data_IF_387740567907
#
_entry.id   IF_387740567907
#
_cell.length_a   1.000
_cell.length_b   1.000
_cell.length_c   1.000
_cell.angle_alpha   90.00
_cell.angle_beta   90.00
_cell.angle_gamma   90.00
#
_symmetry.space_group_name_H-M   'P 1'
#
loop_
_entity.id
_entity.type
_entity.pdbx_description
1 polymer ?
#
# COMPACT_ATOMS: atom_id res chain seq x y z
N UNK A 1 2.93 33.41 17.93
CA UNK A 1 2.07 32.98 16.86
C UNK A 1 2.82 32.47 15.90
N UNK A 2 2.00 31.04 15.85
CA UNK A 2 3.01 30.08 15.07
C UNK A 2 2.19 30.56 13.73
N UNK A 3 3.11 31.36 12.41
CA UNK A 3 2.71 31.09 11.41
C UNK A 3 2.21 30.06 10.73
N UNK A 4 1.28 29.54 10.50
CA UNK A 4 0.53 28.63 9.97
C UNK A 4 1.33 28.97 8.22
N UNK A 5 2.48 28.46 8.03
CA UNK A 5 2.67 28.09 6.12
C UNK A 5 1.50 27.65 5.37
N UNK A 6 0.96 28.01 4.82
CA UNK A 6 0.28 27.48 3.98
C UNK A 6 0.65 26.86 2.94
N UNK A 7 0.78 25.43 2.96
CA UNK A 7 1.58 24.37 2.41
C UNK A 7 0.59 24.02 1.46
N UNK A 8 0.28 24.29 0.16
CA UNK A 8 -0.38 23.90 -0.85
C UNK A 8 -0.09 22.68 -0.76
N UNK A 9 -0.62 20.90 -0.38
CA UNK A 9 -0.38 19.88 -0.74
C UNK A 9 -0.69 19.92 -2.21
N UNK A 10 0.46 19.68 -2.84
CA UNK A 10 0.63 19.55 -4.40
C UNK A 10 0.10 17.71 -4.65
N UNK A 11 -0.77 17.53 -5.79
CA UNK A 11 -1.01 16.61 -5.74
C UNK A 11 -1.19 15.90 -7.15
N UNK A 12 -0.45 14.74 -7.55
CA UNK A 12 -0.20 14.31 -8.83
C UNK A 12 -1.13 12.95 -9.02
N UNK A 13 -1.11 12.92 -10.17
CA UNK A 13 -1.45 11.79 -10.83
C UNK A 13 -0.22 11.05 -11.87
N UNK A 14 -0.19 9.15 -11.48
CA UNK A 14 0.51 8.96 -12.63
C UNK A 14 1.19 7.37 -12.20
N UNK A 15 2.29 6.85 -13.17
CA UNK A 15 2.45 5.61 -12.36
C UNK A 15 4.15 4.98 -13.07
N UNK A 16 3.92 3.80 -12.37
CA UNK A 16 5.52 3.13 -12.56
C UNK A 16 5.98 2.93 -14.10
N UNK A 17 6.98 3.48 -14.97
CA UNK A 17 7.47 3.30 -16.02
C UNK A 17 7.41 1.97 -16.19
N UNK A 18 8.02 1.22 -15.35
CA UNK A 18 8.31 -0.23 -15.41
C UNK A 18 6.73 -1.03 -15.36
N UNK A 19 6.29 -1.25 -16.65
CA UNK A 19 5.57 -2.00 -16.78
C UNK A 19 4.73 -3.06 -15.93
N UNK A 20 6.03 -4.25 -15.23
CA UNK A 20 5.43 -5.30 -14.55
C UNK A 20 5.25 -4.54 -12.79
N UNK A 21 6.05 -4.03 -12.62
CA UNK A 21 5.43 -2.74 -11.91
C UNK A 21 4.16 -2.28 -11.72
N UNK A 22 3.98 -1.79 -12.54
CA UNK A 22 2.77 -0.41 -12.70
C UNK A 22 1.39 -1.55 -13.16
N UNK A 23 1.47 -3.14 -13.77
CA UNK A 23 0.20 -3.78 -13.60
C UNK A 23 0.03 -4.73 -12.37
N UNK A 24 1.37 -5.13 -11.72
CA UNK A 24 1.54 -6.09 -10.27
C UNK A 24 0.65 -4.99 -9.70
N UNK A 25 1.18 -3.84 -9.30
CA UNK A 25 0.84 -3.21 -8.15
C UNK A 25 -1.00 -2.63 -8.15
N UNK A 26 -1.72 -1.80 -7.32
CA UNK A 26 -2.78 -2.03 -6.44
C UNK A 26 -3.31 -1.22 -7.83
N UNK A 27 -3.01 -0.27 -8.33
CA UNK A 27 -3.16 0.88 -8.79
C UNK A 27 -1.72 0.98 -9.69
N UNK A 28 -1.16 2.40 -9.76
CA UNK A 28 -0.36 2.75 -10.75
C UNK A 28 0.89 2.49 -10.30
N UNK A 29 1.50 2.11 -9.24
CA UNK A 29 2.78 1.43 -9.00
C UNK A 29 3.89 2.62 -8.66
N UNK A 30 2.94 3.83 -8.13
CA UNK A 30 4.53 4.50 -7.52
C UNK A 30 4.80 4.25 -6.57
N UNK A 31 4.31 4.23 -5.20
CA UNK A 31 4.92 3.57 -3.80
C UNK A 31 5.47 2.15 -4.36
N UNK A 32 5.88 1.08 -5.02
CA UNK A 32 6.53 0.37 -5.33
C UNK A 32 7.77 0.50 -5.81
N UNK A 33 7.63 1.65 -6.87
CA UNK A 33 8.93 2.31 -7.11
C UNK A 33 9.69 3.50 -6.78
N UNK A 34 8.99 3.94 -5.44
CA UNK A 34 9.74 4.68 -4.27
C UNK A 34 10.95 3.72 -3.65
N UNK A 35 9.62 2.72 -3.20
CA UNK A 35 10.76 1.57 -2.25
C UNK A 35 11.98 0.90 -3.44
N UNK A 36 11.82 0.92 -4.63
CA UNK A 36 12.53 0.43 -4.97
C UNK A 36 14.07 1.03 -5.40
N UNK A 37 13.36 2.34 -6.33
CA UNK A 37 14.33 3.57 -5.97
C UNK A 37 15.34 3.49 -4.66
N UNK A 38 14.83 3.94 -4.20
CA UNK A 38 15.43 4.10 -2.55
C UNK A 38 16.23 3.42 -1.92
N UNK A 39 15.79 1.71 -2.49
CA UNK A 39 16.66 0.60 -1.28
C UNK A 39 17.65 0.59 -2.23
N UNK A 40 17.62 0.96 -3.29
CA UNK A 40 18.93 1.18 -4.13
C UNK A 40 20.06 2.27 -3.79
N UNK A 41 19.63 3.33 -3.09
CA UNK A 41 20.82 4.31 -2.36
C UNK A 41 21.12 3.49 -1.11
N UNK A 42 22.25 4.06 -1.28
CA UNK A 42 23.21 3.45 0.39
C UNK A 42 23.09 4.24 2.08
N UNK A 43 21.76 5.15 1.73
CA UNK A 43 20.82 5.85 2.86
C UNK A 43 19.93 4.83 3.34
N UNK A 44 19.27 3.99 2.63
CA UNK A 44 18.30 2.93 3.09
C UNK A 44 18.28 1.76 2.31
N UNK A 45 19.15 0.80 3.54
CA UNK A 45 19.70 -0.46 3.12
C UNK A 45 18.51 -1.52 3.51
N UNK A 46 17.23 -1.22 4.20
CA UNK A 46 16.34 -1.76 4.85
C UNK A 46 14.90 -1.43 4.11
N UNK A 47 14.06 -2.42 3.74
CA UNK A 47 12.31 -2.38 3.29
C UNK A 47 11.67 -3.58 4.04
N UNK A 48 10.42 -2.84 3.72
CA UNK A 48 9.64 -3.87 3.99
C UNK A 48 8.66 -4.46 3.14
N UNK A 49 8.30 -5.74 2.83
CA UNK A 49 7.76 -6.46 1.86
C UNK A 49 6.29 -7.22 2.97
N UNK A 50 5.74 -8.03 2.04
CA UNK A 50 4.45 -9.21 2.65
C UNK A 50 4.33 -10.38 1.57
N UNK A 51 4.34 -11.24 2.99
CA UNK A 51 4.28 -12.25 2.07
C UNK A 51 2.90 -13.18 2.42
N UNK A 52 2.40 -13.76 1.64
CA UNK A 52 1.16 -14.75 2.49
C UNK A 52 1.71 -16.14 2.82
N UNK A 53 1.38 -16.49 3.86
CA UNK A 53 1.36 -17.06 4.74
C UNK A 53 0.40 -18.50 4.27
N UNK A 54 -0.07 -19.46 3.67
CA UNK A 54 -1.22 -20.42 3.45
C UNK A 54 -1.68 -20.63 4.50
N UNK A 55 -0.66 -21.69 6.01
CA UNK A 55 -1.30 -22.17 6.82
C UNK A 55 -1.84 -20.83 7.56
N UNK A 56 -1.89 -19.64 8.23
CA UNK A 56 -2.56 -18.78 8.65
C UNK A 56 -3.79 -18.10 7.84
N UNK A 57 -3.57 -18.06 6.29
CA UNK A 57 -4.12 -17.53 5.61
C UNK A 57 -3.66 -16.04 5.29
N UNK A 58 -2.95 -15.61 6.51
CA UNK A 58 -2.58 -14.08 6.65
C UNK A 58 -1.39 -13.72 5.76
N UNK A 59 -1.08 -12.53 5.59
CA UNK A 59 -0.06 -11.94 4.95
C UNK A 59 0.73 -11.73 6.00
N UNK A 60 1.91 -11.67 6.16
CA UNK A 60 3.31 -11.74 7.07
C UNK A 60 3.90 -10.55 6.90
N UNK A 61 4.31 -9.08 7.47
CA UNK A 61 5.53 -8.58 7.12
C UNK A 61 7.06 -8.95 7.33
N UNK A 62 7.55 -8.94 6.18
CA UNK A 62 8.60 -9.55 6.61
C UNK A 62 10.27 -7.80 5.98
N UNK A 63 11.03 -7.91 6.54
CA UNK A 63 12.29 -6.77 6.33
C UNK A 63 13.10 -7.12 5.37
N UNK A 64 13.40 -6.58 3.94
CA UNK A 64 14.19 -6.84 3.17
C UNK A 64 15.23 -5.81 2.97
N UNK A 65 16.40 -6.58 2.23
CA UNK A 65 17.30 -5.67 1.83
C UNK A 65 17.69 -5.53 0.82
N UNK A 66 17.65 -6.47 -0.27
CA UNK A 66 17.59 -6.50 -1.74
C UNK A 66 16.18 -6.27 -2.55
N UNK A 67 16.58 -5.72 -3.69
CA UNK A 67 14.75 -5.58 -4.56
C UNK A 67 14.41 -6.53 -5.07
N UNK A 68 15.25 -7.90 -5.11
CA UNK A 68 14.80 -9.08 -5.82
C UNK A 68 13.69 -9.33 -4.89
N UNK A 69 13.47 -9.64 -2.93
CA UNK A 69 13.18 -10.05 -2.35
C UNK A 69 11.70 -9.50 -2.24
N UNK A 70 11.72 -8.22 -2.86
CA UNK A 70 10.27 -7.96 -3.04
C UNK A 70 9.02 -8.38 -3.83
N UNK A 71 8.00 -8.90 -2.87
CA UNK A 71 6.81 -9.08 -3.21
C UNK A 71 5.69 -8.11 -3.42
N UNK A 72 5.67 -7.85 -5.02
CA UNK A 72 4.37 -6.73 -5.36
C UNK A 72 3.44 -7.65 -5.38
N UNK A 73 2.87 -7.33 -4.39
CA UNK A 73 1.37 -7.91 -3.66
C UNK A 73 0.00 -7.50 -3.61
N UNK A 74 0.15 -6.09 -4.04
CA UNK A 74 -1.05 -4.87 -4.42
C UNK A 74 -1.51 -4.93 -2.90
N UNK A 75 -2.76 -4.48 -2.43
CA UNK A 75 -3.36 -4.03 -1.07
C UNK A 75 -3.79 -5.16 -0.39
N UNK A 76 -3.15 -5.17 0.75
CA UNK A 76 -3.90 -6.11 2.30
C UNK A 76 -4.70 -5.37 2.61
N UNK A 77 -6.32 -6.21 2.66
CA UNK A 77 -7.42 -5.55 3.73
C UNK A 77 -7.45 -6.42 4.81
N UNK A 78 -6.09 -7.12 5.17
CA UNK A 78 -5.84 -7.79 6.48
C UNK A 78 -5.79 -6.81 7.40
N UNK A 79 -6.24 -6.33 8.77
CA UNK A 79 -5.40 -5.95 10.30
C UNK A 79 -3.75 -6.77 10.42
N UNK A 80 -2.89 -6.04 10.03
CA UNK A 80 -1.70 -6.18 10.04
C UNK A 80 -0.91 -4.89 11.00
N UNK A 81 -0.61 -5.53 12.44
CA UNK A 81 0.39 -4.19 13.62
C UNK A 81 1.74 -4.87 13.01
N UNK A 82 1.71 -3.42 11.84
CA UNK A 82 3.40 -3.32 11.48
C UNK A 82 4.10 -2.50 12.85
N UNK A 83 3.62 -1.91 13.89
CA UNK A 83 4.29 -1.50 15.26
C UNK A 83 4.82 -2.29 15.90
N UNK A 84 3.85 -3.60 16.28
CA UNK A 84 4.74 -4.53 16.74
C UNK A 84 5.86 -4.94 16.22
N UNK A 85 5.68 -5.40 14.90
CA UNK A 85 6.50 -6.30 13.58
C UNK A 85 7.73 -5.21 14.09
N UNK A 86 7.73 -4.16 13.90
CA UNK A 86 9.02 -3.32 13.76
C UNK A 86 10.04 -2.77 15.07
N UNK A 87 8.94 -2.99 16.43
CA UNK A 87 9.88 -2.84 17.19
C UNK A 87 10.43 -4.06 17.76
N UNK A 88 9.48 -5.28 17.54
CA UNK A 88 10.65 -6.91 17.31
C UNK A 88 11.58 -6.95 16.26
N UNK A 89 11.73 -6.52 15.41
CA UNK A 89 13.06 -6.67 14.13
C UNK A 89 13.80 -5.06 14.19
N UNK A 90 13.81 -4.35 14.93
CA UNK A 90 14.24 -2.80 15.25
C UNK A 90 15.85 -3.14 15.30
N UNK A 91 16.62 -3.59 15.49
CA UNK A 91 17.83 -4.36 15.56
C UNK A 91 18.18 -4.49 14.58
N UNK A 92 17.02 -5.12 13.52
CA UNK A 92 17.39 -5.60 12.09
C UNK A 92 17.39 -4.49 10.88
N UNK A 93 17.12 -3.61 11.54
CA UNK A 93 17.20 -2.10 10.37
C UNK A 93 18.60 -1.63 10.31
N UNK A 94 19.34 -1.65 8.97
CA UNK A 94 20.47 -1.45 8.60
C UNK A 94 20.44 0.44 7.94
N UNK A 95 21.06 0.82 8.25
CA UNK A 95 21.26 2.31 7.73
C UNK A 95 19.96 3.49 7.99
N UNK A 96 19.09 2.75 6.91
CA UNK A 96 18.00 3.62 7.21
C UNK A 96 16.62 2.57 6.22
N UNK A 97 15.48 3.36 6.83
CA UNK A 97 14.26 1.73 6.15
C UNK A 97 13.09 2.91 5.04
N UNK A 98 13.00 2.05 4.40
CA UNK A 98 11.56 2.81 3.46
C UNK A 98 10.58 1.86 3.62
N UNK A 99 9.23 2.52 4.24
CA UNK A 99 7.99 1.54 4.42
C UNK A 99 6.79 2.22 3.84
N UNK A 100 6.07 0.92 3.71
CA UNK A 100 4.44 1.52 3.16
C UNK A 100 3.80 1.43 3.98
N UNK A 101 3.00 1.97 4.87
CA UNK A 101 1.97 1.30 6.42
C UNK A 101 0.75 2.36 6.10
N UNK A 102 -0.23 1.60 6.92
CA UNK A 102 -1.52 2.74 6.87
C UNK A 102 -1.62 4.20 8.12
N UNK A 103 -2.21 4.81 7.67
CA UNK A 103 -2.55 6.32 8.28
C UNK A 103 -2.25 6.56 9.64
N UNK A 104 -2.96 5.11 10.50
CA UNK A 104 -2.54 5.51 12.01
C UNK A 104 -1.65 5.02 12.32
N UNK A 105 -0.60 4.12 11.33
CA UNK A 105 0.60 4.14 11.83
C UNK A 105 1.42 4.70 11.49
N UNK A 106 1.67 5.41 11.02
CA UNK A 106 2.52 6.68 10.25
C UNK A 106 3.09 7.06 11.29
N UNK A 107 2.78 7.88 12.21
CA UNK A 107 3.33 8.61 13.71
C UNK A 107 3.97 7.81 14.53
N UNK A 108 3.27 6.29 15.34
CA UNK A 108 3.89 5.66 16.01
C UNK A 108 5.27 5.33 15.28
N UNK A 109 5.25 4.96 13.88
CA UNK A 109 6.35 4.25 13.37
C UNK A 109 8.02 5.22 13.18
N UNK A 110 7.25 6.60 12.90
CA UNK A 110 8.07 7.94 13.01
C UNK A 110 8.54 7.86 13.97
N UNK A 111 7.76 8.05 15.27
CA UNK A 111 8.82 8.11 16.71
C UNK A 111 9.36 7.11 16.88
N UNK A 112 9.13 5.58 16.67
CA UNK A 112 10.08 4.70 16.72
C UNK A 112 11.57 4.52 15.85
N UNK A 113 11.72 4.83 14.60
CA UNK A 113 12.53 5.35 13.88
C UNK A 113 12.91 6.41 14.50
N UNK A 114 12.93 7.59 14.75
CA UNK A 114 13.28 8.90 15.08
C UNK A 114 14.52 8.73 16.72
N UNK A 115 13.59 7.56 17.59
CA UNK A 115 14.02 7.89 19.33
C UNK A 115 15.06 6.91 18.53
N UNK A 116 15.21 5.92 17.71
CA UNK A 116 16.47 4.80 17.68
C UNK A 116 17.25 5.62 16.48
N UNK A 117 17.64 6.48 16.15
CA UNK A 117 18.36 7.58 15.15
C UNK A 117 18.40 6.95 13.96
N UNK A 118 17.19 5.97 13.35
CA UNK A 118 17.01 5.29 12.03
C UNK A 118 16.40 6.60 11.06
N UNK A 119 17.23 6.23 9.75
CA UNK A 119 16.67 7.31 8.90
C UNK A 119 15.38 6.78 7.90
N UNK A 120 14.29 7.29 7.83
CA UNK A 120 13.21 6.33 7.48
C UNK A 120 12.39 7.39 6.68
N UNK A 121 12.01 6.91 5.73
CA UNK A 121 10.72 7.17 4.29
C UNK A 121 9.58 6.76 4.95
N UNK A 122 8.72 7.05 4.60
CA UNK A 122 7.48 6.42 4.93
C UNK A 122 6.72 6.65 4.59
N UNK A 123 5.67 6.08 3.33
CA UNK A 123 4.90 6.10 2.64
C UNK A 123 3.41 5.34 3.26
N UNK A 124 2.50 6.67 2.96
CA UNK A 124 1.04 6.19 3.83
C UNK A 124 -0.03 6.01 2.18
N UNK A 125 -0.78 5.25 2.70
CA UNK A 125 -1.72 5.72 1.62
C UNK A 125 -3.50 5.48 1.88
N UNK A 126 -4.32 5.80 0.81
CA UNK A 126 -6.20 5.97 1.76
C UNK A 126 -6.42 5.07 2.19
N UNK A 127 -6.96 5.24 3.39
CA UNK A 127 -7.04 4.04 3.87
C UNK A 127 -8.98 3.91 4.52
N UNK A 128 -9.64 3.15 4.15
CA UNK A 128 -11.23 3.24 4.60
C UNK A 128 -11.70 2.32 5.84
N UNK A 129 -10.63 1.29 5.76
CA UNK A 129 -10.50 0.53 7.33
C UNK A 129 -9.99 -0.77 6.95
N UNK A 130 -9.80 -1.63 7.69
CA UNK A 130 -9.17 -2.92 7.71
C UNK A 130 -10.25 -4.25 8.05
N UNK A 131 -9.61 -5.35 7.46
CA UNK A 131 -10.42 -6.61 7.71
C UNK A 131 -10.04 -7.45 8.79
N UNK A 132 -10.54 -7.57 10.00
CA UNK A 132 -10.37 -9.28 10.99
C UNK A 132 -9.87 -10.47 9.51
N UNK A 133 -9.13 -11.28 10.44
CA UNK A 133 -9.01 -12.90 9.75
C UNK A 133 -10.38 -13.46 10.18
N UNK A 134 -10.70 -13.02 10.39
CA UNK A 134 -12.41 -13.94 10.23
C UNK A 134 -13.38 -13.34 9.63
N UNK A 135 -13.20 -12.75 8.77
CA UNK A 135 -13.87 -11.99 7.83
C UNK A 135 -13.09 -12.14 6.50
N UNK A 136 -12.00 -12.66 6.42
CA UNK A 136 -11.10 -13.28 5.35
C UNK A 136 -11.46 -14.76 5.19
N UNK A 137 -11.78 -15.33 6.76
CA UNK A 137 -12.12 -17.10 6.77
C UNK A 137 -13.79 -16.42 6.05
N UNK A 138 -14.54 -15.96 6.30
CA UNK A 138 -16.11 -16.29 5.98
C UNK A 138 -15.94 -15.71 4.53
N UNK A 139 -15.25 -14.79 4.11
CA UNK A 139 -15.42 -14.94 2.18
C UNK A 139 -14.71 -15.97 1.89
N UNK A 140 -14.17 -16.89 2.41
CA UNK A 140 -13.80 -17.91 2.15
C UNK A 140 -15.10 -19.08 1.69
N UNK A 141 -15.20 -19.03 3.01
CA UNK A 141 -16.53 -19.89 3.31
C UNK A 141 -18.34 -19.76 2.53
N UNK A 142 -18.30 -18.19 1.87
CA UNK A 142 -19.30 -17.64 1.11
C UNK A 142 -18.66 -18.22 -0.44
N UNK A 143 -17.64 -18.86 -0.47
CA UNK A 143 -16.89 -18.70 -2.05
C UNK A 143 -16.75 -20.66 -2.25
N UNK A 144 -17.69 -21.20 -0.74
CA UNK A 144 -17.31 -22.29 -0.52
C UNK A 144 -15.98 -22.83 -1.14
N UNK A 145 -15.04 -22.18 -0.22
CA UNK A 145 -13.39 -22.76 -0.58
C UNK A 145 -13.36 -22.92 1.01
N UNK A 146 -12.22 -24.10 1.53
CA UNK A 146 -12.11 -24.31 2.83
C UNK A 146 -10.74 -23.97 2.55
N UNK A 147 -10.45 -23.42 3.58
CA UNK A 147 -8.95 -22.51 3.84
C UNK A 147 -7.59 -23.17 3.90
N UNK A 148 -7.94 -24.62 3.81
CA UNK A 148 -6.82 -25.55 4.22
C UNK A 148 -5.94 -25.59 2.56
N UNK A 149 -7.19 -25.62 1.67
CA UNK A 149 -6.87 -25.56 -0.06
C UNK A 149 -6.21 -24.16 -0.67
N UNK A 150 -6.09 -23.30 0.71
CA UNK A 150 -5.93 -22.04 0.00
C UNK A 150 -4.33 -22.14 -0.51
N UNK A 151 -3.57 -21.50 -1.47
CA UNK A 151 -1.92 -21.74 -1.64
C UNK A 151 -1.74 -19.75 -1.14
N UNK A 152 -2.82 -19.39 -2.26
CA UNK A 152 -2.50 -17.85 -2.37
C UNK A 152 -3.89 -16.75 -2.57
N UNK A 153 -4.07 -15.84 -1.60
CA UNK A 153 -4.90 -14.58 -1.72
C UNK A 153 -4.00 -13.28 -1.84
N UNK A 154 -4.72 -12.47 -3.47
CA UNK A 154 -4.37 -11.83 -3.66
C UNK A 154 -5.39 -10.75 -3.84
N UNK A 155 -5.22 -9.65 -2.90
CA UNK A 155 -7.02 -9.00 -3.03
C UNK A 155 -7.03 -7.78 -4.24
N UNK A 156 -5.60 -7.03 -4.49
CA UNK A 156 -5.82 -5.99 -5.15
C UNK A 156 -4.65 -6.21 -6.04
N UNK A 157 -4.71 -5.54 -7.68
CA UNK A 157 -3.28 -5.48 -8.40
C UNK A 157 -3.62 -6.63 -9.82
N UNK A 158 -2.62 -6.83 -10.30
CA UNK A 158 -2.61 -6.84 -12.12
C UNK A 158 -3.79 -6.18 -12.86
N UNK A 159 -3.58 -5.40 -12.53
CA UNK A 159 -4.51 -4.22 -13.41
C UNK A 159 -5.26 -3.63 -12.46
N UNK A 160 -6.55 -2.67 -12.81
CA UNK A 160 -7.22 -1.75 -11.85
C UNK A 160 -8.09 -1.77 -12.66
N UNK A 161 -9.72 -1.98 -11.70
CA UNK A 161 -9.57 -1.77 -10.69
C UNK A 161 -9.84 -3.14 -9.95
N UNK A 162 -9.21 -3.78 -10.70
CA UNK A 162 -9.26 -5.64 -10.27
C UNK A 162 -10.04 -6.02 -9.35
N UNK A 163 -9.41 -7.57 -9.02
CA UNK A 163 -10.38 -8.47 -7.97
C UNK A 163 -9.53 -9.06 -7.10
N UNK A 164 -10.21 -9.88 -6.26
CA UNK A 164 -9.60 -10.95 -5.13
C UNK A 164 -9.64 -11.93 -6.19
N UNK A 165 -8.34 -12.35 -6.14
CA UNK A 165 -7.50 -13.66 -6.49
C UNK A 165 -7.27 -14.60 -5.79
N UNK A 166 -7.74 -15.56 -5.53
CA UNK A 166 -7.21 -17.13 -4.99
C UNK A 166 -6.64 -18.03 -5.45
N UNK A 167 -5.53 -18.38 -5.40
CA UNK A 167 -4.99 -19.91 -6.12
C UNK A 167 -5.08 -21.04 -4.73
N UNK A 168 -5.85 -21.77 -5.60
CA UNK A 168 -5.75 -23.12 -4.63
C UNK A 168 -4.36 -24.07 -4.72
N UNK A 169 -4.15 -25.25 -3.46
CA UNK A 169 -3.11 -26.36 -3.78
C UNK A 169 -3.62 -27.02 -4.92
N UNK A 170 -4.50 -27.44 -5.81
CA UNK A 170 -4.81 -28.39 -6.70
C UNK A 170 -4.57 -27.30 -8.29
N UNK A 171 -4.03 -26.03 -8.28
CA UNK A 171 -4.23 -25.27 -9.15
C UNK A 171 -5.28 -24.33 -9.70
N UNK A 172 -5.97 -24.53 -9.01
CA UNK A 172 -7.31 -23.90 -9.29
C UNK A 172 -7.38 -22.41 -9.14
N UNK A 173 -7.77 -21.50 -9.90
CA UNK A 173 -7.90 -19.96 -9.65
C UNK A 173 -9.07 -19.45 -9.79
N UNK A 174 -9.51 -18.76 -8.25
CA UNK A 174 -10.67 -17.95 -8.55
C UNK A 174 -10.52 -16.71 -8.55
N UNK A 175 -11.13 -16.06 -9.54
CA UNK A 175 -11.33 -14.34 -9.15
C UNK A 175 -13.07 -13.79 -9.36
N UNK A 176 -12.62 -12.81 -8.34
CA UNK A 176 -13.97 -11.91 -8.03
C UNK A 176 -13.82 -10.46 -8.15
N UNK A 177 -14.50 -9.62 -8.72
CA UNK A 177 -14.07 -8.67 -8.31
C UNK A 177 -14.52 -7.66 -7.20
N UNK A 178 -14.24 -6.69 -6.72
CA UNK A 178 -13.67 -6.11 -5.36
C UNK A 178 -14.86 -5.18 -4.88
N UNK A 179 -15.88 -5.21 -5.78
CA UNK A 179 -17.16 -4.61 -5.54
C UNK A 179 -18.50 -5.74 -6.36
N UNK A 180 -18.37 -6.86 -6.13
CA UNK A 180 -19.27 -7.78 -5.85
C UNK A 180 -19.01 -8.46 -4.81
N UNK A 181 -20.02 -9.44 -4.26
CA UNK A 181 -20.33 -10.46 -3.84
C UNK A 181 -19.91 -10.97 -3.86
N UNK A 182 -19.12 -11.91 -2.38
CA UNK A 182 -19.18 -12.12 -1.04
C UNK A 182 -18.63 -10.75 -0.81
N UNK A 183 -17.63 -9.76 -1.19
CA UNK A 183 -16.35 -9.06 -0.60
C UNK A 183 -17.38 -7.72 0.17
N UNK A 184 -18.15 -7.05 -0.74
CA UNK A 184 -19.26 -6.14 -0.23
C UNK A 184 -20.01 -6.39 0.50
N UNK A 185 -20.79 -7.62 0.75
CA UNK A 185 -21.31 -7.67 2.01
C UNK A 185 -20.32 -7.69 3.15
N UNK A 186 -19.11 -8.53 2.97
CA UNK A 186 -18.57 -8.65 4.11
C UNK A 186 -17.77 -7.37 4.74
N UNK A 187 -17.74 -6.09 3.69
CA UNK A 187 -16.76 -4.84 4.13
C UNK A 187 -18.26 -3.89 4.81
N UNK A 188 -19.37 -3.97 3.46
CA UNK A 188 -20.54 -3.40 4.23
C UNK A 188 -21.21 -3.67 5.69
N UNK A 189 -21.21 -5.40 5.84
CA UNK A 189 -21.17 -4.96 7.31
C UNK A 189 -21.33 -4.43 8.47
N UNK A 190 -19.30 -3.80 7.90
CA UNK A 190 -18.90 -4.06 8.95
C UNK A 190 -18.39 -4.98 10.93
N UNK A 191 -19.14 -6.31 10.70
CA UNK A 191 -18.73 -6.99 11.54
C UNK A 191 -17.69 -7.44 11.78
N UNK A 192 -16.70 -7.63 10.71
CA UNK A 192 -15.27 -8.13 10.56
C UNK A 192 -14.02 -6.61 11.04
N UNK A 193 -14.44 -5.55 10.58
CA UNK A 193 -13.70 -4.54 11.05
C UNK A 193 -13.56 -4.40 12.81
N UNK A 194 -12.08 -4.13 13.00
CA UNK A 194 -11.18 -4.00 13.69
C UNK A 194 -11.76 -2.77 14.50
N UNK A 195 -11.79 -3.10 16.06
CA UNK A 195 -12.47 -1.99 16.80
C UNK A 195 -11.62 -0.72 16.77
N UNK A 196 -10.43 -0.42 16.46
CA UNK A 196 -9.42 0.69 16.33
C UNK A 196 -9.94 1.08 15.23
N UNK A 197 -10.69 0.79 13.78
CA UNK A 197 -11.15 1.42 12.59
C UNK A 197 -12.17 2.08 12.80
N UNK A 198 -13.40 1.83 14.31
CA UNK A 198 -14.77 2.78 14.16
C UNK A 198 -13.84 4.15 14.68
N UNK A 199 -13.32 4.09 15.43
CA UNK A 199 -12.82 5.84 15.97
C UNK A 199 -11.54 6.00 15.30
N UNK A 200 -10.83 5.61 13.91
CA UNK A 200 -10.21 6.01 13.42
C UNK A 200 -10.92 7.41 12.13
N UNK A 201 -10.22 8.30 12.56
CA UNK A 201 -10.51 9.85 11.88
C UNK A 201 -9.34 10.49 10.61
N UNK A 202 -9.07 9.10 10.25
CA UNK A 202 -7.88 9.70 9.43
C UNK A 202 -8.46 8.99 8.31
N UNK A 203 -8.62 9.05 6.98
CA UNK A 203 -8.37 8.63 5.66
C UNK A 203 -6.73 8.49 5.05
N UNK A 204 -6.18 9.53 5.48
CA UNK A 204 -4.49 9.30 4.83
C UNK A 204 -3.88 9.89 6.11
N UNK A 205 -2.66 10.38 6.63
CA UNK A 205 -1.46 10.77 7.32
C UNK A 205 -0.15 11.59 6.30
N UNK A 206 -0.84 12.84 6.01
CA UNK A 206 0.22 14.02 5.73
C UNK A 206 1.31 14.19 6.74
N UNK A 207 1.55 13.52 7.69
CA UNK A 207 2.99 12.97 8.29
C UNK A 207 3.73 11.90 7.97
N UNK A 208 3.76 11.64 6.61
CA UNK A 208 4.05 10.41 5.42
C UNK A 208 5.33 11.56 4.85
N UNK A 209 6.12 10.77 3.91
CA UNK A 209 6.71 11.87 3.08
C UNK A 209 5.74 11.65 1.40
N UNK A 210 5.15 10.89 1.30
CA UNK A 210 4.11 10.31 0.26
C UNK A 210 2.70 9.70 0.89
N UNK A 211 1.54 10.73 0.19
CA UNK A 211 0.28 9.61 0.65
C UNK A 211 0.33 9.53 -0.93
N UNK A 212 -0.16 8.04 -0.96
CA UNK A 212 -1.04 7.28 -2.37
C UNK A 212 -2.37 7.16 -2.04
N UNK A 213 -3.04 6.54 -2.97
CA UNK A 213 -4.55 6.88 -3.44
C UNK A 213 -4.90 6.21 -4.92
N UNK A 214 -6.16 5.52 -5.01
CA UNK A 214 -6.32 5.50 -6.57
C UNK A 214 -7.00 6.98 -7.18
N UNK A 215 -7.09 7.04 -8.24
CA UNK A 215 -7.52 8.30 -8.37
C UNK A 215 -9.04 8.62 -8.62
N UNK A 216 -9.80 7.41 -9.06
CA UNK A 216 -11.01 7.72 -9.13
C UNK A 216 -11.99 8.43 -10.18
N UNK A 217 -11.33 9.08 -10.50
CA UNK A 217 -11.93 10.10 -11.73
C UNK A 217 -12.25 9.34 -12.75
N UNK A 218 -13.82 9.41 -13.48
CA UNK A 218 -14.30 9.21 -14.31
C UNK A 218 -13.60 8.90 -15.50
N UNK A 219 -12.58 9.60 -15.97
CA UNK A 219 -11.67 9.69 -17.42
C UNK A 219 -10.71 8.29 -17.05
N UNK A 220 -9.84 8.19 -15.55
CA UNK A 220 -9.59 6.58 -15.38
C UNK A 220 -10.59 5.47 -15.25
N UNK A 221 -11.47 5.89 -14.50
CA UNK A 221 -12.64 4.56 -14.29
C UNK A 221 -12.87 3.97 -15.54
N UNK A 222 -12.71 4.37 -16.62
CA UNK A 222 -13.87 4.39 -17.98
C UNK A 222 -12.13 3.84 -18.83
N UNK A 223 -11.21 4.17 -18.80
CA UNK A 223 -10.57 3.81 -19.83
C UNK A 223 -9.23 3.00 -19.18
N UNK A 224 -8.77 3.09 -17.63
CA UNK A 224 -7.52 2.83 -16.78
C UNK A 224 -7.52 1.09 -16.84
N UNK A 225 -6.79 0.26 -17.40
CA UNK A 225 -7.01 -1.71 -17.10
C UNK A 225 -5.72 -1.31 -16.10
N UNK A 226 -5.25 -0.90 -16.06
CA UNK A 226 -3.48 -1.28 -15.74
C UNK A 226 -3.10 -0.53 -14.32
N UNK A 227 -3.46 0.77 -14.23
CA UNK A 227 -2.89 1.74 -13.00
C UNK A 227 -2.52 2.91 -13.11
N UNK A 228 -3.53 3.92 -12.80
CA UNK A 228 -2.57 5.00 -12.12
C UNK A 228 -3.08 5.33 -10.65
N UNK A 229 -1.90 6.23 -9.94
CA UNK A 229 -1.65 6.63 -8.75
C UNK A 229 -2.13 7.58 -8.81
N UNK A 230 -2.95 8.45 -7.76
CA UNK A 230 -3.27 9.80 -7.06
C UNK A 230 -2.28 9.57 -5.86
N UNK A 231 -1.51 11.07 -5.92
CA UNK A 231 -0.75 10.89 -4.58
C UNK A 231 -0.50 12.35 -4.37
N UNK A 232 -0.13 12.66 -3.32
CA UNK A 232 0.94 13.99 -2.30
C UNK A 232 2.21 14.11 -2.22
N UNK A 233 2.96 14.67 -2.19
CA UNK A 233 4.21 15.14 -1.77
C UNK A 233 4.12 16.01 -0.55
N UNK A 234 4.36 15.32 0.64
CA UNK A 234 4.16 15.97 2.59
C UNK A 234 5.16 16.41 2.79
N UNK A 235 6.76 16.08 2.31
CA UNK A 235 7.79 16.68 3.00
C UNK A 235 8.92 16.61 2.16
N UNK A 236 9.62 17.73 2.19
CA UNK A 236 11.03 18.13 1.36
C UNK A 236 11.64 16.84 0.95
N UNK A 237 11.73 15.93 1.69
CA UNK A 237 12.05 14.44 1.59
C UNK A 237 11.71 13.77 0.26
N UNK A 238 10.20 13.71 0.75
CA UNK A 238 9.79 13.23 -0.57
C UNK A 238 9.75 13.93 -1.57
N UNK A 239 10.07 15.39 -1.71
CA UNK A 239 10.04 16.30 -2.99
C UNK A 239 10.84 16.27 -3.36
N UNK A 240 12.36 16.10 -2.81
CA UNK A 240 13.39 15.65 -3.81
C UNK A 240 13.30 14.19 -4.32
N UNK A 241 13.11 12.78 -3.46
CA UNK A 241 12.80 12.10 -4.24
C UNK A 241 12.28 11.82 -5.41
N UNK A 242 11.13 12.66 -5.69
CA UNK A 242 10.17 12.63 -6.58
C UNK A 242 10.76 13.03 -7.68
N UNK A 243 11.63 14.11 -7.36
CA UNK A 243 12.50 14.87 -8.71
C UNK A 243 13.39 13.73 -9.21
N UNK A 244 13.81 13.30 -8.26
CA UNK A 244 14.82 11.97 -8.72
C UNK A 244 13.98 10.91 -9.34
N UNK A 245 13.07 10.79 -9.16
CA UNK A 245 12.84 9.40 -9.97
C UNK A 245 12.35 10.38 -11.07
N UNK A 246 11.48 11.45 -11.36
CA UNK A 246 11.59 11.85 -12.47
C UNK A 246 12.78 12.11 -13.24
N UNK A 247 13.77 12.85 -12.81
CA UNK A 247 15.19 12.55 -13.68
C UNK A 247 15.53 11.55 -14.18
N UNK A 248 15.59 10.22 -13.34
CA UNK A 248 16.02 8.92 -13.99
C UNK A 248 15.04 8.37 -15.12
N UNK A 249 13.60 8.58 -15.50
CA UNK A 249 12.41 8.78 -15.95
C UNK A 249 12.11 7.17 -15.40
N UNK A 250 11.74 7.22 -14.32
CA UNK A 250 10.98 5.79 -13.26
C UNK A 250 9.50 5.87 -13.23
N UNK A 251 8.88 7.23 -13.20
CA UNK A 251 8.26 7.56 -13.25
C UNK A 251 7.06 8.38 -14.65
N UNK A 252 6.15 8.31 -14.57
CA UNK A 252 5.07 9.27 -15.52
C UNK A 252 3.83 9.94 -14.81
N UNK A 253 4.07 11.56 -14.88
CA UNK A 253 2.91 11.84 -13.81
C UNK A 253 2.18 13.29 -14.63
N UNK A 254 1.12 13.61 -13.41
CA UNK A 254 0.45 14.77 -14.43
C UNK A 254 0.19 15.34 -13.35
N UNK A 255 0.00 17.00 -13.09
CA UNK A 255 -0.05 17.62 -11.76
C UNK A 255 -1.41 17.66 -11.79
N UNK A 256 -2.02 18.29 -10.60
CA UNK A 256 -3.30 18.59 -10.59
C UNK A 256 -3.81 20.22 -10.99
N UNK A 257 -2.34 21.07 -11.02
CA UNK A 257 -3.25 22.26 -12.06
C UNK A 257 -3.05 21.78 -12.96
N UNK A 258 -3.23 20.69 -13.65
CA UNK A 258 -3.68 20.40 -15.35
C UNK A 258 -5.00 19.72 -15.36
N UNK A 259 -5.53 19.08 -14.33
CA UNK A 259 -7.02 18.41 -14.27
C UNK A 259 -7.87 18.84 -14.25
N UNK A 260 -8.62 19.90 -14.96
CA UNK A 260 -9.52 20.27 -14.75
C UNK A 260 -10.97 19.38 -14.21
N UNK A 261 -11.07 20.12 -12.87
CA UNK A 261 -12.79 19.31 -12.21
C UNK A 261 -13.78 19.51 -13.01
N UNK A 262 -14.14 18.71 -13.66
CA UNK A 262 -15.72 19.53 -14.08
C UNK A 262 -16.55 18.80 -13.40
#
# INVERSE_FOLDING_TARGET
MFEKKDFQVMYYIGYSNDQNIRYKASSGGIGTTFLKYMLSLHDYDTAITFYFDPKSCQYKPRLIYNIEDLNICGSIYQDIDLVSFIRQNIDDIRNGIVITCLPCQVRPLRSIFNRHNIKNFIMTFVCSGQTTIEGTYCYYRLLHINKKDIRLVQYRGNGWPSGIQIKLNNGRCVYKDNYSYPWTLIQSSKLYRPKKCFFCKKDTDYSADISLADPWLKEYKQSDQIGHTMFSVNTDSGAFYLEELLREDLISIKSSCDVKVV
#
